data_IF_208235859417
#
_entry.id   IF_208235859417
#
_cell.length_a   1.000
_cell.length_b   1.000
_cell.length_c   1.000
_cell.angle_alpha   90.00
_cell.angle_beta   90.00
_cell.angle_gamma   90.00
#
_symmetry.space_group_name_H-M   'P 1'
#
loop_
_entity.id
_entity.type
_entity.pdbx_description
1 polymer ?
#
# COMPACT_ATOMS: atom_id res chain seq x y z
N UNK A 1 -10.32 -0.89 -27.43
CA UNK A 1 -10.99 -1.91 -27.04
C UNK A 1 -10.69 -1.47 -25.39
N UNK A 2 -12.14 -0.60 -24.79
CA UNK A 2 -11.75 -0.74 -23.38
C UNK A 2 -11.57 -2.10 -22.59
N UNK A 3 -10.75 -2.79 -22.05
CA UNK A 3 -10.26 -3.86 -21.26
C UNK A 3 -10.90 -3.06 -20.26
N UNK A 4 -11.94 -3.80 -20.06
CA UNK A 4 -12.81 -3.66 -18.52
C UNK A 4 -11.41 -4.37 -16.99
N UNK A 5 -11.17 -3.19 -16.45
CA UNK A 5 -10.40 -3.11 -15.55
C UNK A 5 -11.14 -3.34 -13.92
N UNK A 6 -10.36 -4.70 -13.32
CA UNK A 6 -11.08 -4.62 -12.00
C UNK A 6 -10.74 -3.71 -10.92
N UNK A 7 -10.87 -2.41 -10.71
CA UNK A 7 -10.35 -1.43 -9.95
C UNK A 7 -10.83 -1.94 -8.28
N UNK A 8 -10.32 -2.01 -7.32
CA UNK A 8 -10.74 -2.44 -6.22
C UNK A 8 -9.63 -0.94 -5.23
N UNK A 9 -9.33 -0.53 -5.48
CA UNK A 9 -9.29 0.61 -4.35
C UNK A 9 -8.47 1.87 -5.30
N UNK A 10 -8.14 3.35 -4.52
CA UNK A 10 -7.38 4.23 -5.37
C UNK A 10 -7.12 5.06 -3.97
N UNK A 11 -5.95 6.10 -4.60
CA UNK A 11 -5.56 7.30 -3.76
C UNK A 11 -5.93 8.60 -4.23
N UNK A 12 -6.45 9.64 -3.55
CA UNK A 12 -6.24 10.95 -4.30
C UNK A 12 -5.06 11.85 -3.69
N UNK A 13 -4.37 12.17 -4.21
CA UNK A 13 -3.42 13.33 -3.73
C UNK A 13 -2.78 14.45 -5.16
N UNK A 14 -2.64 15.33 -4.58
CA UNK A 14 -1.95 16.22 -5.34
C UNK A 14 -0.20 16.08 -5.42
N UNK A 15 -0.03 15.19 -6.62
CA UNK A 15 1.35 14.45 -7.15
C UNK A 15 2.31 16.01 -7.29
N UNK A 16 2.00 16.78 -8.02
CA UNK A 16 2.74 17.73 -8.66
C UNK A 16 2.51 19.46 -8.43
N UNK A 17 1.85 19.52 -6.91
CA UNK A 17 1.79 20.35 -5.65
C UNK A 17 1.12 21.86 -7.24
N UNK A 18 0.26 21.86 -7.70
CA UNK A 18 -0.22 22.48 -8.62
C UNK A 18 -1.61 22.84 -8.35
N UNK A 19 -2.36 21.98 -6.48
CA UNK A 19 -3.37 22.29 -5.99
C UNK A 19 -4.21 21.55 -6.60
N UNK A 20 -5.12 21.25 -7.34
CA UNK A 20 -6.01 20.06 -7.65
C UNK A 20 -5.31 18.53 -6.96
N UNK A 21 -6.73 17.89 -6.96
CA UNK A 21 -6.33 16.85 -6.82
C UNK A 21 -6.65 15.22 -8.13
N UNK A 22 -5.26 14.55 -8.25
CA UNK A 22 -5.32 13.60 -9.01
C UNK A 22 -5.63 12.47 -8.56
N UNK A 23 -5.65 11.53 -9.10
CA UNK A 23 -6.68 10.05 -9.14
C UNK A 23 -5.17 8.69 -9.39
N UNK A 24 -4.83 7.94 -8.26
CA UNK A 24 -4.06 7.00 -8.61
C UNK A 24 -5.29 5.78 -8.47
N UNK A 25 -5.39 4.64 -9.26
CA UNK A 25 -6.65 3.54 -9.61
C UNK A 25 -5.94 2.33 -9.47
N UNK A 26 -6.12 1.58 -8.43
CA UNK A 26 -5.61 0.36 -7.94
C UNK A 26 -6.43 -0.98 -8.71
N UNK A 27 -5.90 -1.74 -9.35
CA UNK A 27 -6.35 -2.68 -10.16
C UNK A 27 -5.67 -3.54 -9.63
N UNK A 28 -6.71 -5.24 -10.03
CA UNK A 28 -6.14 -6.27 -8.93
C UNK A 28 -5.98 -7.25 -9.91
N UNK A 29 -6.82 -8.13 -10.61
CA UNK A 29 -6.45 -9.21 -11.14
C UNK A 29 -6.87 -9.38 -12.60
N UNK A 30 -6.35 -9.65 -13.62
CA UNK A 30 -6.85 -9.85 -15.14
C UNK A 30 -8.25 -11.31 -14.79
N UNK A 31 -8.77 -10.76 -14.96
CA UNK A 31 -10.00 -11.83 -14.73
C UNK A 31 -11.17 -12.18 -16.13
N UNK A 32 -10.71 -12.86 -17.12
CA UNK A 32 -11.37 -12.99 -17.92
C UNK A 32 -12.91 -13.69 -18.06
N UNK A 33 -14.11 -13.37 -18.54
CA UNK A 33 -15.36 -13.65 -18.24
C UNK A 33 -15.47 -15.65 -18.44
N UNK A 34 -16.13 -15.73 -17.08
CA UNK A 34 -15.65 -17.14 -16.12
C UNK A 34 -14.40 -17.73 -16.07
N UNK A 35 -13.27 -16.73 -15.50
CA UNK A 35 -12.38 -17.78 -15.24
C UNK A 35 -12.47 -19.19 -14.09
N UNK A 36 -13.09 -18.36 -13.20
CA UNK A 36 -14.24 -18.62 -11.98
C UNK A 36 -14.14 -20.12 -12.16
N UNK A 37 -15.20 -20.21 -13.09
CA UNK A 37 -15.15 -21.67 -13.81
C UNK A 37 -14.65 -22.44 -14.78
N UNK A 38 -13.74 -21.76 -15.12
CA UNK A 38 -13.26 -22.91 -16.57
C UNK A 38 -11.86 -23.59 -15.59
N UNK A 39 -11.62 -25.15 -15.60
CA UNK A 39 -10.86 -25.66 -15.28
C UNK A 39 -9.09 -25.34 -15.25
N UNK A 40 -8.88 -24.51 -16.04
CA UNK A 40 -7.43 -24.29 -16.35
C UNK A 40 -7.00 -23.10 -15.26
N UNK A 41 -8.31 -22.78 -14.63
CA UNK A 41 -7.78 -21.45 -13.67
C UNK A 41 -8.33 -22.19 -12.17
N UNK A 42 -8.94 -22.88 -12.24
CA UNK A 42 -9.62 -23.57 -10.99
C UNK A 42 -10.05 -25.10 -11.16
N UNK A 43 -8.59 -26.12 -11.44
CA UNK A 43 -8.71 -27.37 -11.34
C UNK A 43 -9.18 -28.03 -10.52
N UNK A 44 -9.39 -27.48 -9.15
CA UNK A 44 -9.59 -28.11 -7.55
C UNK A 44 -11.35 -27.85 -7.69
N UNK A 45 -11.77 -27.38 -8.07
CA UNK A 45 -13.36 -27.35 -8.16
C UNK A 45 -14.03 -28.80 -8.78
N UNK A 46 -14.04 -29.29 -7.61
CA UNK A 46 -14.67 -30.66 -7.94
C UNK A 46 -16.16 -30.22 -8.15
N UNK A 47 -17.20 -31.48 -8.97
CA UNK A 47 -18.25 -31.31 -9.48
C UNK A 47 -19.35 -30.33 -8.36
N UNK A 48 -19.41 -29.10 -8.25
CA UNK A 48 -20.71 -28.64 -8.11
C UNK A 48 -20.23 -27.31 -7.22
N UNK A 49 -19.19 -27.30 -6.54
CA UNK A 49 -18.42 -26.62 -5.81
C UNK A 49 -17.79 -25.34 -5.96
N UNK A 50 -18.46 -24.29 -6.17
CA UNK A 50 -17.74 -23.17 -6.39
C UNK A 50 -16.74 -22.19 -5.11
N UNK A 51 -15.71 -23.43 -4.95
CA UNK A 51 -14.42 -22.15 -4.80
C UNK A 51 -14.11 -21.34 -5.80
N UNK A 52 -13.57 -20.33 -5.29
CA UNK A 52 -12.70 -19.19 -5.40
C UNK A 52 -11.21 -19.70 -6.32
N UNK A 53 -10.93 -19.55 -7.06
CA UNK A 53 -9.25 -19.92 -7.55
C UNK A 53 -8.62 -18.84 -6.32
N UNK A 54 -7.27 -19.26 -5.73
CA UNK A 54 -6.27 -18.74 -4.95
C UNK A 54 -5.76 -17.30 -6.51
N UNK A 55 -5.57 -16.16 -5.69
CA UNK A 55 -5.13 -15.36 -6.73
C UNK A 55 -4.14 -15.62 -7.76
N UNK A 56 -3.26 -16.11 -7.09
CA UNK A 56 -1.92 -16.77 -7.81
C UNK A 56 -2.16 -17.52 -9.07
N UNK A 57 -3.36 -17.61 -9.43
CA UNK A 57 -4.35 -18.33 -10.26
C UNK A 57 -4.24 -17.27 -11.52
N UNK A 58 -4.20 -16.06 -11.57
CA UNK A 58 -4.64 -14.84 -12.49
C UNK A 58 -3.68 -14.03 -12.63
N UNK A 59 -3.03 -13.49 -13.60
CA UNK A 59 -1.99 -12.36 -14.34
C UNK A 59 -2.90 -11.30 -13.18
N UNK A 60 -1.56 -10.06 -12.76
CA UNK A 60 -2.11 -8.99 -11.91
C UNK A 60 -2.72 -8.08 -13.07
N UNK A 61 -3.37 -6.95 -12.96
CA UNK A 61 -3.73 -5.94 -13.71
C UNK A 61 -2.86 -4.78 -13.75
N UNK A 62 -2.34 -3.73 -14.63
CA UNK A 62 -1.86 -2.61 -14.53
C UNK A 62 -2.56 -1.47 -13.74
N UNK A 63 -2.31 -1.18 -12.85
CA UNK A 63 -2.69 0.55 -12.11
C UNK A 63 -2.67 1.42 -13.07
N UNK A 64 -3.48 1.95 -12.75
CA UNK A 64 -3.74 3.69 -13.40
C UNK A 64 -3.60 5.21 -12.59
N UNK A 65 -3.03 5.77 -13.26
CA UNK A 65 -2.88 7.49 -13.18
C UNK A 65 -3.48 8.34 -14.22
N UNK A 66 -4.04 8.71 -13.14
CA UNK A 66 -5.40 10.09 -13.84
C UNK A 66 -4.43 11.36 -13.31
N UNK A 67 -4.09 11.95 -14.24
CA UNK A 67 -3.96 13.49 -14.18
C UNK A 67 -5.67 14.77 -13.54
N UNK A 68 -5.76 15.38 -12.70
CA UNK A 68 -7.54 16.08 -12.73
C UNK A 68 -6.44 17.28 -13.79
N UNK A 69 -6.92 17.32 -14.82
CA UNK A 69 -7.40 18.59 -16.12
C UNK A 69 -8.52 19.71 -16.08
N UNK A 70 -9.50 19.36 -14.51
CA UNK A 70 -10.79 19.82 -15.11
C UNK A 70 -10.81 21.42 -15.41
N UNK A 71 -10.11 21.99 -14.58
CA UNK A 71 -10.17 23.67 -14.49
C UNK A 71 -9.14 23.88 -16.01
N UNK A 72 -8.60 23.24 -16.88
CA UNK A 72 -8.33 23.27 -18.29
C UNK A 72 -8.57 22.84 -19.14
N UNK A 73 -8.83 21.27 -19.07
CA UNK A 73 -9.62 20.46 -20.52
C UNK A 73 -10.69 20.62 -20.09
N UNK A 74 -11.79 20.23 -18.54
CA UNK A 74 -12.77 19.93 -18.76
C UNK A 74 -12.42 18.07 -18.19
N UNK A 75 -11.52 17.67 -17.93
CA UNK A 75 -11.33 16.12 -18.01
C UNK A 75 -10.26 15.56 -16.77
N UNK A 76 -10.31 14.51 -16.49
CA UNK A 76 -8.98 13.54 -16.06
C UNK A 76 -8.20 13.26 -16.90
N UNK A 77 -7.07 12.98 -17.36
CA UNK A 77 -6.10 12.81 -18.40
C UNK A 77 -5.62 11.83 -17.70
N UNK A 78 -5.15 10.28 -18.65
CA UNK A 78 -4.64 9.73 -18.36
C UNK A 78 -2.91 9.51 -18.91
N UNK A 79 -2.48 9.56 -17.80
CA UNK A 79 -0.96 10.06 -17.73
C UNK A 79 -0.10 8.91 -16.81
N UNK A 80 -0.56 7.43 -16.98
CA UNK A 80 -0.28 6.38 -16.34
C UNK A 80 1.49 6.33 -17.13
N UNK A 81 2.06 6.34 -17.81
CA UNK A 81 3.01 6.12 -18.80
C UNK A 81 4.06 6.99 -18.45
N UNK A 82 3.43 8.80 -18.27
CA UNK A 82 4.32 9.68 -18.27
C UNK A 82 4.52 9.96 -16.47
N UNK A 83 4.07 9.10 -15.70
CA UNK A 83 4.52 9.02 -14.74
C UNK A 83 4.78 8.24 -13.87
N UNK A 84 5.63 6.75 -15.16
CA UNK A 84 6.07 5.60 -15.08
C UNK A 84 5.28 4.73 -14.33
N UNK A 85 3.74 4.60 -13.60
CA UNK A 85 3.36 3.48 -13.29
C UNK A 85 3.16 2.51 -14.48
N UNK A 86 3.22 2.84 -16.01
CA UNK A 86 3.14 1.72 -17.42
C UNK A 86 4.42 0.94 -16.82
N UNK A 87 5.43 1.23 -16.31
CA UNK A 87 7.01 0.89 -16.36
C UNK A 87 6.82 -0.59 -15.11
N UNK A 88 5.89 -0.62 -14.64
CA UNK A 88 6.36 -1.17 -12.86
C UNK A 88 5.68 -2.53 -13.49
N UNK A 89 6.37 -3.64 -12.45
CA UNK A 89 5.61 -4.95 -12.70
C UNK A 89 4.21 -5.00 -12.09
N UNK A 90 3.20 -5.29 -12.68
CA UNK A 90 1.91 -5.38 -12.26
C UNK A 90 1.89 -5.93 -11.33
N UNK A 91 1.44 -5.63 -9.82
CA UNK A 91 1.11 -6.46 -8.90
C UNK A 91 0.12 -6.44 -8.29
N UNK A 92 -0.89 -7.44 -7.33
CA UNK A 92 -2.21 -7.45 -6.94
C UNK A 92 -2.47 -6.41 -6.39
N UNK A 93 -2.85 -5.22 -6.33
CA UNK A 93 -3.39 -3.92 -5.49
C UNK A 93 -4.72 -4.60 -4.64
N UNK A 94 -4.61 -4.27 -3.30
CA UNK A 94 -6.20 -4.26 -2.86
C UNK A 94 -6.49 -2.65 -1.97
N UNK A 95 -5.48 -2.41 -1.14
CA UNK A 95 -5.23 -0.95 -0.61
C UNK A 95 -4.19 0.18 -1.20
N UNK A 96 -4.60 1.24 -1.39
CA UNK A 96 -3.48 2.24 -1.41
C UNK A 96 -3.81 3.59 -0.74
N UNK A 97 -2.70 4.03 -0.13
CA UNK A 97 -2.87 5.19 0.55
C UNK A 97 -1.73 6.07 0.32
N UNK A 98 -2.14 7.36 0.01
CA UNK A 98 -1.05 8.44 -0.44
C UNK A 98 -0.50 9.02 1.14
N UNK A 99 0.80 9.44 0.95
CA UNK A 99 1.77 9.97 1.96
C UNK A 99 2.68 10.30 1.55
N UNK A 100 3.33 11.36 2.51
CA UNK A 100 4.46 12.31 2.49
C UNK A 100 5.67 11.28 3.61
N UNK A 101 5.92 10.08 2.94
CA UNK A 101 6.77 9.06 3.84
C UNK A 101 7.97 9.59 4.02
N UNK A 102 8.56 11.20 3.70
CA UNK A 102 9.45 11.59 4.19
C UNK A 102 9.55 12.87 4.22
N UNK A 103 9.04 13.67 4.50
CA UNK A 103 8.21 14.66 4.93
C UNK A 103 9.19 15.62 3.98
N UNK A 104 9.18 15.65 2.71
CA UNK A 104 9.62 16.08 1.40
C UNK A 104 8.70 17.55 0.82
N UNK A 105 7.31 17.24 1.22
CA UNK A 105 6.09 18.00 0.60
C UNK A 105 5.38 17.12 -0.31
N UNK A 106 6.26 15.73 -1.07
CA UNK A 106 6.12 15.43 -2.27
C UNK A 106 5.12 14.18 -2.09
N UNK A 107 3.88 13.85 -2.29
CA UNK A 107 3.04 13.28 -1.96
C UNK A 107 3.39 11.72 -2.64
N UNK A 108 3.86 10.52 -1.64
CA UNK A 108 4.16 9.32 -2.46
C UNK A 108 2.54 8.39 -2.20
N UNK A 109 2.63 7.37 -2.76
CA UNK A 109 1.78 6.34 -3.14
C UNK A 109 2.26 5.32 -2.75
N UNK A 110 1.83 4.55 -1.26
CA UNK A 110 2.15 2.94 -0.64
C UNK A 110 0.73 1.94 -1.49
N UNK A 111 0.92 1.37 -1.52
CA UNK A 111 -0.20 -0.02 -2.54
C UNK A 111 0.13 -1.13 -1.48
N UNK A 112 -0.60 -1.34 -1.06
CA UNK A 112 -0.66 -3.13 -0.14
C UNK A 112 -1.58 -3.96 -1.25
N UNK A 113 -0.90 -5.33 -1.52
CA UNK A 113 -0.59 -6.04 -2.60
C UNK A 113 -1.22 -7.72 -1.69
N UNK A 114 -2.00 -8.09 -2.61
CA UNK A 114 -2.46 -9.60 -2.39
C UNK A 114 -1.74 -10.82 -2.66
N UNK A 115 -0.70 -11.42 -1.58
CA UNK A 115 0.39 -12.66 -1.94
C UNK A 115 1.42 -12.14 -2.74
N UNK A 116 1.34 -11.07 -2.90
CA UNK A 116 2.63 -10.06 -3.55
C UNK A 116 3.15 -8.93 -3.75
N UNK A 117 4.61 -8.57 -4.26
CA UNK A 117 5.26 -7.42 -2.83
C UNK A 117 4.34 -6.37 -2.84
N UNK A 118 4.09 -5.69 -1.91
CA UNK A 118 4.24 -4.22 -1.73
C UNK A 118 4.69 -3.20 -2.48
N UNK A 119 3.89 -2.15 -2.65
CA UNK A 119 4.98 -1.39 -3.51
C UNK A 119 4.51 0.06 -2.59
N UNK A 120 5.48 0.77 -2.55
CA UNK A 120 5.86 2.58 -2.34
C UNK A 120 6.46 2.88 -3.51
N UNK A 121 5.46 3.36 -4.67
CA UNK A 121 5.17 4.85 -5.41
C UNK A 121 6.24 5.91 -5.28
N UNK A 122 7.39 6.15 -5.07
CA UNK A 122 7.93 7.53 -4.34
C UNK A 122 8.30 8.31 -5.19
N UNK A 123 7.51 9.28 -5.06
CA UNK A 123 7.25 10.94 -5.86
C UNK A 123 8.48 11.72 -5.85
N UNK A 124 9.06 11.79 -7.01
CA UNK A 124 10.11 12.19 -7.33
C UNK A 124 9.84 13.85 -7.93
N UNK A 125 9.75 14.62 -7.06
CA UNK A 125 9.56 16.00 -7.00
C UNK A 125 8.21 16.15 -7.92
N UNK A 126 7.13 15.73 -8.24
CA UNK A 126 5.64 15.89 -9.26
C UNK A 126 6.59 15.33 -10.55
N UNK A 127 7.72 15.03 -10.95
CA UNK A 127 8.22 14.69 -12.26
C UNK A 127 7.73 13.28 -12.86
N UNK A 128 7.55 11.56 -11.76
CA UNK A 128 6.68 10.88 -11.99
C UNK A 128 7.63 10.31 -10.45
N UNK A 129 6.89 8.79 -10.53
CA UNK A 129 6.97 7.95 -9.79
C UNK A 129 8.16 6.61 -9.99
N UNK A 130 8.40 6.52 -8.89
CA UNK A 130 9.66 5.10 -8.89
C UNK A 130 9.35 4.13 -7.77
N UNK A 131 9.18 2.87 -7.99
CA UNK A 131 9.42 2.32 -6.74
C UNK A 131 10.24 1.69 -6.78
N UNK A 132 10.03 1.85 -4.61
CA UNK A 132 10.63 2.01 -4.07
C UNK A 132 10.71 1.66 -2.75
N UNK A 133 9.64 0.67 -2.47
CA UNK A 133 9.48 -0.67 -1.15
C UNK A 133 10.09 -1.47 -1.05
N UNK A 134 10.69 -2.44 -2.04
CA UNK A 134 12.16 -3.15 -1.72
C UNK A 134 13.21 -2.60 -1.30
N UNK A 135 13.72 -1.58 -1.83
CA UNK A 135 14.55 -0.65 -1.39
C UNK A 135 14.82 -0.19 0.22
N UNK A 136 13.43 0.07 0.05
CA UNK A 136 12.87 0.53 1.53
C UNK A 136 12.77 -0.31 2.71
N UNK A 137 12.57 -1.52 2.33
CA UNK A 137 11.85 -2.43 3.49
C UNK A 137 10.58 -2.50 3.73
N UNK A 138 9.86 -2.05 2.60
CA UNK A 138 8.12 -2.10 2.88
C UNK A 138 7.46 -3.03 1.86
N UNK A 139 8.27 -3.72 1.14
CA UNK A 139 7.97 -5.07 0.55
C UNK A 139 7.60 -6.18 0.62
N UNK A 140 7.74 -6.69 2.01
CA UNK A 140 7.84 -7.72 2.57
C UNK A 140 7.80 -7.77 4.17
N UNK A 141 7.43 -8.65 4.62
CA UNK A 141 7.61 -9.23 6.33
C UNK A 141 9.03 -9.20 6.18
N UNK A 142 8.82 -9.08 8.13
CA UNK A 142 10.30 -9.77 8.91
C UNK A 142 11.11 -11.02 8.21
N UNK A 143 10.24 -12.08 7.71
CA UNK A 143 11.07 -13.19 7.04
C UNK A 143 11.76 -12.68 5.75
N UNK A 144 11.20 -12.11 5.20
CA UNK A 144 11.29 -11.93 3.70
C UNK A 144 9.97 -12.06 3.15
N UNK A 145 8.70 -12.73 3.59
CA UNK A 145 7.86 -12.92 2.59
C UNK A 145 6.78 -12.03 2.48
N UNK A 146 6.25 -12.33 1.27
CA UNK A 146 4.69 -11.81 0.93
C UNK A 146 3.36 -12.11 1.78
N UNK A 147 2.45 -10.81 2.09
CA UNK A 147 1.68 -11.04 2.87
C UNK A 147 0.37 -11.04 1.82
N UNK A 148 -0.60 -11.42 2.10
CA UNK A 148 -1.88 -11.04 1.26
C UNK A 148 -2.50 -9.38 1.84
N UNK A 149 -1.83 -8.33 1.77
CA UNK A 149 -2.06 -7.34 2.22
C UNK A 149 -3.01 -6.29 1.73
N UNK A 150 -4.05 -6.00 2.36
CA UNK A 150 -5.46 -5.23 2.19
C UNK A 150 -5.60 -3.89 2.55
N UNK A 151 -6.06 -3.65 3.88
CA UNK A 151 -5.95 -2.40 4.63
C UNK A 151 -4.18 -1.89 4.48
N UNK A 152 -4.26 -0.62 4.57
CA UNK A 152 -3.21 0.17 5.00
C UNK A 152 -3.21 1.82 5.54
N UNK A 153 -3.03 2.09 6.42
CA UNK A 153 -2.93 3.70 7.51
C UNK A 153 -1.89 3.56 7.98
N UNK A 154 -1.63 5.19 7.83
CA UNK A 154 -0.40 5.89 8.33
C UNK A 154 -0.24 6.55 9.80
N UNK A 155 0.65 6.52 10.31
CA UNK A 155 0.86 7.57 11.95
C UNK A 155 2.28 7.47 12.45
N UNK A 156 2.08 8.23 13.26
CA UNK A 156 3.70 8.61 13.76
C UNK A 156 3.37 7.63 15.32
N UNK A 157 3.62 6.40 14.96
CA UNK A 157 3.01 5.26 16.53
C UNK A 157 4.24 5.09 17.91
N UNK A 158 5.34 5.64 17.06
CA UNK A 158 6.34 5.90 17.84
C UNK A 158 6.75 7.38 18.42
N UNK A 159 5.90 8.20 17.86
CA UNK A 159 6.85 9.51 18.14
C UNK A 159 7.63 10.46 18.31
N UNK A 160 8.40 10.03 16.86
CA UNK A 160 10.12 10.04 16.66
C UNK A 160 9.50 10.86 15.69
N UNK A 161 8.65 11.47 15.31
CA UNK A 161 8.37 12.71 14.50
C UNK A 161 8.45 12.16 12.59
N UNK A 162 8.59 10.76 11.97
CA UNK A 162 8.40 10.47 10.74
C UNK A 162 6.84 9.41 10.60
N UNK A 163 6.46 9.15 9.91
CA UNK A 163 5.08 8.58 9.76
C UNK A 163 5.50 6.88 9.47
N UNK A 164 4.69 6.12 10.14
CA UNK A 164 5.03 4.73 10.39
C UNK A 164 3.89 3.95 9.18
N UNK A 165 4.10 2.69 9.00
CA UNK A 165 2.96 2.32 8.10
C UNK A 165 2.60 0.89 8.78
N UNK A 166 1.35 1.19 8.57
CA UNK A 166 0.54 -0.50 9.33
C UNK A 166 -0.46 -1.10 8.11
N UNK A 167 -0.59 -2.26 8.14
CA UNK A 167 -1.19 -2.70 7.06
C UNK A 167 -2.08 -4.11 7.26
N UNK A 168 -3.12 -4.08 7.27
CA UNK A 168 -3.75 -5.55 7.69
C UNK A 168 -3.64 -6.59 6.77
N UNK A 169 -3.83 -7.79 7.21
CA UNK A 169 -3.62 -8.99 6.25
C UNK A 169 -4.36 -10.12 5.99
N UNK A 170 -4.33 -11.19 5.39
CA UNK A 170 -4.92 -13.04 5.48
C UNK A 170 -5.04 -13.49 6.83
N UNK A 171 -6.03 -13.86 7.33
CA UNK A 171 -6.23 -15.35 8.20
C UNK A 171 -4.86 -15.99 8.24
N UNK A 172 -4.32 -16.63 8.99
CA UNK A 172 -2.92 -17.32 9.70
C UNK A 172 -2.00 -16.04 8.89
N UNK A 173 -2.17 -15.06 8.05
CA UNK A 173 -0.52 -13.91 8.37
C UNK A 173 -0.64 -13.36 9.86
N UNK A 174 -0.05 -12.33 9.84
CA UNK A 174 -0.16 -11.28 11.15
C UNK A 174 -0.32 -9.95 10.02
N UNK A 175 -1.11 -8.76 10.84
CA UNK A 175 -1.17 -7.48 10.62
C UNK A 175 0.73 -7.04 10.66
N UNK A 176 1.03 -6.01 10.00
CA UNK A 176 2.10 -6.08 9.22
C UNK A 176 2.39 -4.37 10.04
N UNK A 177 3.63 -3.93 11.15
CA UNK A 177 3.84 -2.59 11.31
C UNK A 177 5.18 -2.42 10.53
N UNK A 178 5.29 -1.42 10.39
CA UNK A 178 6.78 -1.30 9.52
C UNK A 178 7.21 0.04 9.89
N UNK A 179 7.98 0.05 10.78
CA UNK A 179 8.42 1.57 11.50
C UNK A 179 9.33 2.26 10.46
N UNK A 180 8.96 3.55 10.37
CA UNK A 180 10.08 3.90 9.74
C UNK A 180 11.27 4.23 10.24
N UNK A 181 12.40 5.15 9.59
CA UNK A 181 13.57 5.11 10.19
C UNK A 181 14.57 6.76 10.11
N UNK A 182 13.72 7.25 9.52
CA UNK A 182 13.96 8.58 9.03
C UNK A 182 14.48 9.34 9.96
N UNK A 183 13.64 9.26 11.49
CA UNK A 183 14.13 9.81 12.71
C UNK A 183 13.84 8.33 13.96
N UNK A 184 15.27 8.71 14.60
CA UNK A 184 15.07 7.34 15.50
C UNK A 184 15.76 8.59 17.01
N UNK A 185 14.91 7.92 18.21
CA UNK A 185 15.19 7.99 19.03
C UNK A 185 16.41 7.31 19.59
N UNK A 186 17.79 8.28 20.04
CA UNK A 186 18.72 7.80 20.51
C UNK A 186 18.68 6.43 22.05
N UNK A 187 19.41 5.40 21.53
CA UNK A 187 19.11 4.60 22.51
C UNK A 187 19.35 4.98 23.80
N UNK A 188 18.70 4.94 24.81
CA UNK A 188 18.70 4.99 26.19
C UNK A 188 18.13 6.35 26.58
N UNK A 189 17.71 7.27 25.49
CA UNK A 189 17.17 8.39 25.78
C UNK A 189 15.58 8.40 27.10
N UNK A 190 15.64 9.14 27.47
CA UNK A 190 14.59 9.56 28.06
C UNK A 190 13.13 10.05 27.48
N UNK A 191 11.97 9.65 27.89
CA UNK A 191 10.69 10.42 27.57
C UNK A 191 11.42 11.83 27.17
N UNK A 192 10.59 12.33 25.81
CA UNK A 192 11.08 13.63 25.44
C UNK A 192 12.09 14.31 25.05
N UNK A 193 13.19 13.08 25.01
CA UNK A 193 14.29 13.89 24.02
C UNK A 193 13.77 13.49 22.82
N UNK A 194 14.28 14.99 22.08
CA UNK A 194 14.34 14.89 20.58
C UNK A 194 14.67 14.01 19.41
N UNK A 195 14.21 13.18 18.70
CA UNK A 195 14.78 12.76 17.87
C UNK A 195 15.69 13.11 17.09
N UNK A 196 16.44 12.17 16.29
CA UNK A 196 17.79 12.57 15.44
C UNK A 196 17.48 12.40 14.16
N UNK A 197 17.94 12.61 13.52
CA UNK A 197 18.02 12.52 11.82
C UNK A 197 18.79 11.16 11.46
N UNK A 198 18.00 10.29 10.83
CA UNK A 198 18.23 8.82 10.26
C UNK A 198 18.46 8.42 9.18
N UNK A 199 18.02 7.72 8.65
CA UNK A 199 18.10 7.26 7.35
C UNK A 199 16.56 6.73 6.82
N UNK A 200 15.97 7.47 5.52
CA UNK A 200 14.84 6.75 5.10
C UNK A 200 15.10 5.23 4.98
N UNK A 201 14.37 4.20 5.77
CA UNK A 201 14.08 2.60 6.13
C UNK A 201 13.03 2.28 6.69
N UNK A 202 12.56 1.50 6.56
CA UNK A 202 11.46 0.66 7.32
C UNK A 202 11.75 -0.85 7.63
N UNK A 203 11.28 -1.08 9.00
CA UNK A 203 11.73 -2.32 9.76
C UNK A 203 10.07 -2.78 9.99
N UNK A 204 9.94 -3.76 9.73
CA UNK A 204 9.07 -4.57 10.41
C UNK A 204 9.05 -4.50 11.70
N UNK A 205 8.16 -4.46 12.75
CA UNK A 205 8.06 -4.79 13.86
C UNK A 205 6.91 -5.05 14.67
N UNK A 206 6.14 -5.63 14.23
CA UNK A 206 5.34 -6.14 14.28
C UNK A 206 4.93 -7.27 15.69
N UNK A 207 5.88 -8.23 15.42
CA UNK A 207 6.49 -9.39 16.45
C UNK A 207 6.74 -8.72 17.61
N UNK A 208 7.45 -7.42 17.63
CA UNK A 208 8.28 -6.74 18.98
C UNK A 208 6.88 -5.84 19.34
N UNK A 209 6.29 -5.24 18.64
CA UNK A 209 5.34 -4.37 19.27
C UNK A 209 3.41 -5.47 19.74
N UNK A 210 4.16 -6.74 19.82
CA UNK A 210 3.06 -7.73 20.21
C UNK A 210 1.69 -7.82 19.65
N UNK A 211 1.99 -6.66 18.06
CA UNK A 211 1.11 -7.10 17.15
C UNK A 211 0.49 -8.15 16.52
N UNK A 212 1.97 -9.50 16.08
CA UNK A 212 1.59 -10.21 15.68
C UNK A 212 0.08 -11.66 16.49
N UNK A 213 -0.03 -11.32 17.54
CA UNK A 213 -0.40 -12.74 18.09
C UNK A 213 -2.04 -12.45 17.67
N UNK A 214 -2.38 -11.17 18.23
CA UNK A 214 -3.78 -10.57 17.94
C UNK A 214 -4.18 -10.66 16.60
N UNK A 215 -3.58 -10.17 15.73
CA UNK A 215 -4.17 -10.35 14.38
C UNK A 215 -4.29 -11.85 13.67
N UNK A 216 -3.71 -12.59 13.96
CA UNK A 216 -3.22 -14.40 13.34
C UNK A 216 -4.80 -14.99 12.97
N UNK A 217 -5.55 -14.74 13.83
CA UNK A 217 -7.14 -15.16 13.62
C UNK A 217 -8.43 -14.33 13.00
N UNK A 218 -7.70 -13.14 12.37
CA UNK A 218 -8.61 -12.34 11.33
C UNK A 218 -8.50 -12.13 10.18
N UNK A 219 -9.18 -11.42 9.83
CA UNK A 219 -8.96 -10.94 8.01
C UNK A 219 -9.44 -9.44 8.03
N UNK A 220 -8.27 -8.67 7.99
CA UNK A 220 -8.34 -7.16 8.07
C UNK A 220 -8.50 -6.37 6.39
N UNK A 221 -9.61 -5.70 6.53
CA UNK A 221 -9.42 -5.30 4.88
C UNK A 221 -9.91 -3.64 5.07
N UNK A 222 -9.69 -3.15 6.43
CA UNK A 222 -10.10 -1.77 6.70
C UNK A 222 -9.07 -1.56 7.75
N UNK A 223 -8.48 -0.59 8.00
CA UNK A 223 -7.74 -0.25 9.56
C UNK A 223 -7.81 1.63 9.16
N UNK A 224 -7.88 2.21 10.75
CA UNK A 224 -7.97 3.56 10.49
C UNK A 224 -7.28 3.74 11.94
N UNK A 225 -5.88 4.79 11.77
CA UNK A 225 -5.60 4.99 13.15
C UNK A 225 -6.59 6.49 13.93
N UNK A 226 -7.00 6.51 14.84
CA UNK A 226 -7.71 7.43 15.53
C UNK A 226 -7.05 8.11 16.49
N UNK A 227 -7.16 8.91 17.45
CA UNK A 227 -7.14 9.33 19.05
C UNK A 227 -8.48 9.03 19.39
N UNK A 228 -8.86 8.04 19.62
CA UNK A 228 -10.23 7.69 20.25
C UNK A 228 -10.81 8.21 21.56
N UNK A 229 -9.41 8.55 22.62
CA UNK A 229 -10.12 8.93 23.66
C UNK A 229 -9.40 10.27 24.40
N UNK A 230 -8.87 11.06 22.94
CA UNK A 230 -8.83 12.70 22.92
C UNK A 230 -7.07 12.84 23.39
N UNK A 231 -6.30 11.84 24.15
CA UNK A 231 -5.19 11.99 24.88
C UNK A 231 -4.03 12.70 23.95
N UNK A 232 -3.91 12.59 22.43
CA UNK A 232 -3.50 13.52 21.54
C UNK A 232 -2.00 12.27 21.42
N UNK A 233 -2.70 10.84 21.28
CA UNK A 233 -1.97 9.57 20.30
C UNK A 233 -3.30 9.14 19.67
N UNK A 234 -2.20 8.08 18.91
CA UNK A 234 -3.50 7.47 17.71
C UNK A 234 -3.83 5.71 18.52
N UNK A 235 -4.42 6.11 18.23
CA UNK A 235 -5.22 4.01 19.02
C UNK A 235 -5.34 3.29 17.45
#
# INVERSE_FOLDING_TARGET
ADEEAWSVSGAVLDHDADGDLDLYVVNYLEVAPRAHTDPRFNPDAPDGHKGYPHPDRYPAQPDRYWRNDLDTDGAFTDVTGAMGVAELDPQKGLGAIPTDIELDGWVDVYVANDATPNMLLHNQAGARFVESARKLGLAYNESGDTEAGMGVDTLDVDRDGDLDLFVTNLDMETNSLYLNRSFERPRGAGPGAPPEPGRLAFRDRTLRMGLAAPSRGFVGFGVAFSDLDLDGDGD
#
